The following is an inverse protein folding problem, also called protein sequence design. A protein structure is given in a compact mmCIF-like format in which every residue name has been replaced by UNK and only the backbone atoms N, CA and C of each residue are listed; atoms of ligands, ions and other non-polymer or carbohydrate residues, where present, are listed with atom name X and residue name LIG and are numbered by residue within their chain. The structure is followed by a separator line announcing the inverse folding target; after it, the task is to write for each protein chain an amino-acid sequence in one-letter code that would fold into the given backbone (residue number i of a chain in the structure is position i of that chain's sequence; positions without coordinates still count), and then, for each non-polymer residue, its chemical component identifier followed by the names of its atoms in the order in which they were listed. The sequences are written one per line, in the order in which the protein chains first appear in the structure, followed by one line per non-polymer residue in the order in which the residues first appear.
data_IF_888514961654
#
_entry.id   IF_888514961654
#
_cell.length_a   1.000
_cell.length_b   1.000
_cell.length_c   1.000
_cell.angle_alpha   90.00
_cell.angle_beta   90.00
_cell.angle_gamma   90.00
#
_symmetry.space_group_name_H-M   'P 1'
#
loop_
_entity.id
_entity.type
_entity.pdbx_description
1 polymer ?
#
# COMPACT_ATOMS: atom_id res chain seq x y z
N UNK A 1 22.42 -18.52 12.41
CA UNK A 1 21.17 -17.27 11.90
C UNK A 1 19.78 -18.36 11.62
N UNK A 2 18.80 -18.08 12.54
CA UNK A 2 17.73 -19.36 12.62
C UNK A 2 16.78 -18.97 11.08
N UNK A 3 16.62 -19.95 10.25
CA UNK A 3 15.64 -19.83 9.48
C UNK A 3 14.41 -18.96 9.71
N UNK A 4 13.81 -18.61 10.22
CA UNK A 4 12.68 -17.89 10.71
C UNK A 4 13.22 -16.43 10.66
N UNK A 5 14.69 -15.70 11.11
CA UNK A 5 15.03 -14.21 10.65
C UNK A 5 15.02 -14.29 9.01
N UNK A 6 15.80 -15.14 8.36
CA UNK A 6 15.81 -14.92 6.89
C UNK A 6 13.79 -14.91 6.60
N UNK A 7 13.11 -15.68 6.56
CA UNK A 7 11.37 -15.63 6.68
C UNK A 7 11.27 -14.37 6.58
N UNK A 8 11.01 -13.63 8.01
CA UNK A 8 10.67 -12.57 8.01
C UNK A 8 11.23 -11.23 7.61
N UNK A 9 12.58 -11.27 7.18
CA UNK A 9 13.26 -10.19 6.98
C UNK A 9 12.55 -10.16 5.16
N UNK A 10 12.48 -11.62 4.77
CA UNK A 10 11.75 -11.44 3.14
C UNK A 10 10.42 -10.88 3.46
N UNK A 11 9.53 -11.22 4.19
CA UNK A 11 8.38 -10.44 4.78
C UNK A 11 8.64 -8.59 4.44
N UNK A 12 9.74 -8.31 5.32
CA UNK A 12 10.04 -6.91 5.11
C UNK A 12 10.34 -6.37 4.04
N UNK A 13 11.06 -6.88 3.20
CA UNK A 13 11.20 -6.52 2.12
C UNK A 13 10.61 -6.40 0.91
N UNK A 14 9.40 -7.01 1.24
CA UNK A 14 8.31 -7.57 0.17
C UNK A 14 7.26 -6.32 0.42
N UNK A 15 7.46 -6.10 1.79
CA UNK A 15 6.45 -5.24 2.05
C UNK A 15 6.88 -3.57 1.61
N UNK A 16 8.28 -3.29 1.56
CA UNK A 16 8.74 -2.18 0.84
C UNK A 16 8.61 -2.58 -0.42
N UNK A 17 8.40 -3.39 -1.04
CA UNK A 17 8.70 -3.51 -2.71
C UNK A 17 7.02 -2.97 -3.29
N UNK A 18 6.30 -3.73 -2.50
CA UNK A 18 4.63 -3.58 -2.48
C UNK A 18 3.91 -2.00 -2.18
N UNK A 19 4.74 -1.22 -1.13
CA UNK A 19 4.75 0.14 -0.88
C UNK A 19 5.31 1.11 -2.20
N UNK A 20 6.88 0.50 -3.18
CA UNK A 20 7.07 1.00 -3.70
C UNK A 20 6.01 0.66 -4.99
N UNK A 21 5.56 -0.30 -5.30
CA UNK A 21 4.59 -0.36 -6.26
C UNK A 21 3.53 0.48 -6.20
N UNK A 22 2.82 0.51 -5.35
CA UNK A 22 2.00 1.83 -5.12
C UNK A 22 2.14 3.64 -5.21
N UNK A 23 3.12 3.58 -5.48
CA UNK A 23 4.07 5.11 -5.90
C UNK A 23 3.74 5.07 -8.21
N UNK A 24 2.37 5.61 -7.54
CA UNK A 24 2.45 6.27 -9.90
C UNK A 24 3.79 6.04 -10.16
N UNK A 25 4.04 6.23 -11.73
CA UNK A 25 4.97 6.68 -12.56
C UNK A 25 5.04 7.82 -12.79
N UNK A 26 5.70 8.87 -12.67
CA UNK A 26 4.86 10.51 -13.32
C UNK A 26 5.91 10.51 -14.27
N UNK A 27 4.66 11.03 -15.64
CA UNK A 27 5.32 11.09 -17.01
C UNK A 27 4.73 12.63 -17.11
N UNK A 28 5.97 13.50 -17.33
CA UNK A 28 5.78 14.88 -17.40
C UNK A 28 4.70 15.99 -16.62
N UNK A 29 5.50 15.45 -15.20
CA UNK A 29 4.80 15.92 -13.88
C UNK A 29 3.13 15.41 -13.43
N UNK A 30 3.07 14.35 -14.67
CA UNK A 30 1.34 14.07 -14.18
C UNK A 30 1.56 12.27 -13.76
N UNK A 31 1.03 11.76 -12.81
CA UNK A 31 0.65 10.47 -12.69
C UNK A 31 0.16 9.58 -13.48
N UNK A 32 0.79 8.81 -14.07
CA UNK A 32 0.36 7.77 -14.69
C UNK A 32 -0.13 6.98 -14.46
N UNK A 33 -1.53 6.74 -14.86
CA UNK A 33 -2.87 6.03 -14.91
C UNK A 33 -3.41 5.57 -15.99
N UNK A 34 -2.29 5.27 -16.67
CA UNK A 34 -2.82 4.28 -18.50
C UNK A 34 -3.16 3.15 -18.10
N UNK A 35 -4.17 2.21 -19.24
CA UNK A 35 -3.89 1.46 -19.19
C UNK A 35 -3.20 0.52 -18.83
N UNK A 36 -2.24 1.06 -19.43
CA UNK A 36 -0.66 -0.06 -19.95
C UNK A 36 0.19 -0.14 -18.05
N UNK A 37 0.29 1.25 -17.87
CA UNK A 37 0.53 1.14 -16.54
C UNK A 37 0.09 0.61 -15.45
N UNK A 38 -1.03 0.25 -15.57
CA UNK A 38 -2.12 -0.27 -14.68
C UNK A 38 -2.22 -1.34 -14.68
N UNK A 39 -1.33 -1.94 -16.16
CA UNK A 39 -1.28 -3.24 -16.19
C UNK A 39 -0.38 -4.11 -15.44
N UNK A 40 0.34 -3.08 -16.09
CA UNK A 40 2.05 -3.56 -15.75
C UNK A 40 2.03 -3.48 -13.97
N UNK A 41 1.27 -2.66 -13.33
CA UNK A 41 1.17 -2.67 -11.44
C UNK A 41 0.53 -4.16 -11.31
N UNK A 42 -0.68 -4.41 -12.02
CA UNK A 42 -1.15 -5.66 -11.29
C UNK A 42 0.01 -6.87 -12.07
N UNK A 43 0.18 -6.89 -12.89
CA UNK A 43 1.19 -7.69 -13.13
C UNK A 43 2.31 -8.36 -12.01
N UNK A 44 2.70 -7.11 -11.79
CA UNK A 44 3.53 -7.05 -10.54
C UNK A 44 3.35 -7.66 -8.95
N UNK A 45 2.01 -6.96 -9.02
CA UNK A 45 1.18 -7.03 -8.01
C UNK A 45 0.74 -8.64 -7.61
N UNK A 46 0.43 -9.32 -8.86
CA UNK A 46 0.59 -10.87 -8.81
C UNK A 46 1.79 -11.69 -8.63
N UNK A 47 3.00 -11.13 -9.15
CA UNK A 47 3.99 -11.96 -8.52
C UNK A 47 4.44 -11.76 -6.97
N UNK A 48 4.22 -10.38 -6.63
CA UNK A 48 4.15 -10.00 -5.29
C UNK A 48 3.37 -11.07 -4.08
N UNK A 49 2.10 -11.34 -4.84
CA UNK A 49 1.48 -12.03 -4.33
C UNK A 49 1.77 -13.68 -3.97
N UNK A 50 2.35 -14.09 -4.97
CA UNK A 50 3.17 -15.68 -5.34
C UNK A 50 4.05 -15.45 -4.01
N UNK A 51 5.14 -15.01 -4.43
CA UNK A 51 6.12 -14.24 -2.86
C UNK A 51 5.72 -14.60 -1.75
N UNK A 52 4.81 -13.29 -1.30
CA UNK A 52 3.72 -13.65 0.16
C UNK A 52 3.60 -15.26 0.23
N UNK A 53 2.87 -16.16 -0.08
CA UNK A 53 2.55 -17.19 -0.47
C UNK A 53 3.39 -18.34 -0.30
N UNK A 54 4.79 -17.65 -0.60
CA UNK A 54 5.74 -18.77 -0.55
C UNK A 54 6.62 -18.54 0.52
N UNK A 55 6.22 -17.61 1.79
CA UNK A 55 6.83 -16.97 3.05
C UNK A 55 6.51 -18.44 4.36
N UNK A 56 7.49 -19.22 4.70
CA UNK A 56 6.98 -20.00 5.27
C UNK A 56 7.03 -19.43 6.62
N UNK A 57 5.68 -20.05 7.39
CA UNK A 57 5.53 -18.65 8.51
C UNK A 57 5.33 -20.04 9.80
N UNK A 58 5.64 -20.83 9.67
CA UNK A 58 5.19 -22.16 10.50
C UNK A 58 6.06 -22.07 11.77
N UNK A 59 7.05 -21.59 12.05
CA UNK A 59 7.90 -20.65 13.30
C UNK A 59 7.60 -19.52 13.55
N UNK A 60 6.75 -18.67 13.61
CA UNK A 60 6.85 -17.76 13.54
C UNK A 60 6.04 -17.42 15.16
N UNK A 61 6.77 -16.24 15.86
CA UNK A 61 5.72 -16.02 17.00
C UNK A 61 4.56 -15.27 16.25
N UNK A 62 3.61 -15.50 17.27
CA UNK A 62 2.16 -14.79 16.94
C UNK A 62 2.12 -13.28 16.47
N UNK A 63 3.36 -12.36 16.73
CA UNK A 63 3.30 -11.58 16.60
C UNK A 63 3.64 -10.92 14.93
N UNK A 64 4.49 -11.85 14.53
CA UNK A 64 4.93 -11.80 13.32
C UNK A 64 3.69 -12.32 12.50
N UNK A 65 3.49 -13.56 12.26
CA UNK A 65 2.12 -13.72 12.02
C UNK A 65 0.97 -13.10 11.72
N UNK A 66 0.66 -11.58 12.86
CA UNK A 66 -0.02 -10.95 12.96
C UNK A 66 0.10 -10.05 11.38
N UNK A 67 1.37 -9.55 11.43
CA UNK A 67 2.29 -8.92 10.46
C UNK A 67 2.09 -9.26 8.92
N UNK A 68 2.06 -10.69 9.01
CA UNK A 68 2.05 -10.96 7.74
C UNK A 68 0.77 -11.20 7.13
N UNK A 69 -0.28 -11.36 8.15
CA UNK A 69 -1.80 -11.08 7.93
C UNK A 69 -2.20 -9.61 7.49
N UNK A 70 -1.50 -8.56 8.05
CA UNK A 70 -1.62 -7.39 7.43
C UNK A 70 -1.28 -7.18 6.14
N UNK A 71 -0.03 -7.59 5.82
CA UNK A 71 0.46 -7.60 4.95
C UNK A 71 -0.23 -8.26 3.48
N UNK A 72 -0.74 -9.73 3.87
CA UNK A 72 -1.37 -9.82 3.07
C UNK A 72 -2.84 -9.35 2.70
N UNK A 73 -3.72 -9.17 3.74
CA UNK A 73 -4.97 -7.87 3.68
C UNK A 73 -4.55 -6.82 2.63
N UNK A 74 -3.19 -6.17 2.99
CA UNK A 74 -2.74 -4.99 1.88
C UNK A 74 -3.38 -5.07 0.65
N UNK A 75 -2.44 -6.51 0.08
CA UNK A 75 -2.15 -6.29 -1.18
C UNK A 75 -3.47 -7.53 -1.51
N UNK A 76 -4.13 -8.00 -1.15
CA UNK A 76 -5.64 -8.45 -1.47
C UNK A 76 -6.38 -7.38 -1.78
N UNK A 77 -6.59 -6.03 -0.91
CA UNK A 77 -7.27 -4.68 -1.20
C UNK A 77 -6.88 -4.34 -2.61
N UNK A 78 -5.75 -4.15 -2.90
CA UNK A 78 -5.38 -3.86 -4.13
C UNK A 78 -5.56 -4.76 -5.05
N UNK A 79 -5.63 -5.75 -5.67
CA UNK A 79 -5.52 -6.78 -6.19
C UNK A 79 -7.40 -6.85 -6.48
N UNK A 80 -8.23 -6.73 -5.00
CA UNK A 80 -9.72 -6.77 -5.38
C UNK A 80 -10.01 -5.45 -6.01
N UNK A 81 -9.26 -3.61 -6.30
CA UNK A 81 -9.24 -2.64 -6.45
C UNK A 81 -9.22 -2.85 -7.80
N UNK A 82 -7.69 -3.44 -8.46
CA UNK A 82 -7.26 -4.10 -10.18
C UNK A 82 -8.62 -4.90 -10.34
N UNK A 83 -9.03 -5.77 -10.22
CA UNK A 83 -10.15 -6.74 -10.32
C UNK A 83 -11.66 -5.98 -10.92
N UNK A 84 -12.04 -5.78 -9.34
CA UNK A 84 -13.29 -5.42 -9.28
C UNK A 84 -13.74 -3.90 -9.39
N UNK A 85 -13.46 -3.11 -8.50
CA UNK A 85 -13.53 -1.22 -8.60
C UNK A 85 -13.12 0.03 -9.58
N UNK A 86 -11.99 -0.69 -10.23
CA UNK A 86 -10.99 0.04 -11.14
C UNK A 86 -11.23 1.44 -10.75
N UNK A 87 -10.99 1.84 -9.71
CA UNK A 87 -11.32 3.20 -9.17
C UNK A 87 -10.76 4.50 -10.46
N UNK A 88 -9.60 4.27 -10.90
CA UNK A 88 -8.78 5.33 -11.85
C UNK A 88 -9.97 5.01 -13.23
N UNK A 89 -10.66 4.13 -13.57
CA UNK A 89 -11.33 3.90 -14.89
C UNK A 89 -12.80 4.32 -14.62
N UNK A 90 -13.25 4.39 -13.55
CA UNK A 90 -14.68 4.40 -12.75
C UNK A 90 -14.90 5.57 -12.36
N UNK A 91 -14.27 6.21 -11.31
CA UNK A 91 -14.27 7.19 -10.22
C UNK A 91 -13.75 8.56 -10.36
N UNK A 92 -14.57 9.54 -11.53
CA UNK A 92 -14.32 10.83 -11.57
C UNK A 92 -13.40 11.19 -10.52
N UNK A 93 -13.68 11.02 -9.06
CA UNK A 93 -12.71 11.49 -7.88
C UNK A 93 -11.79 11.09 -7.86
N UNK A 94 -11.47 9.90 -8.44
CA UNK A 94 -10.15 9.30 -8.19
C UNK A 94 -8.64 10.97 -8.85
N UNK A 95 -9.29 11.52 -9.91
CA UNK A 95 -8.50 12.05 -10.33
C UNK A 95 -8.36 13.50 -9.77
N UNK A 96 -9.30 13.77 -8.63
CA UNK A 96 -9.14 14.97 -7.68
C UNK A 96 -8.32 15.09 -6.91
N UNK A 97 -6.85 15.84 -7.57
CA UNK A 97 -5.84 15.99 -6.69
C UNK A 97 -5.72 17.74 -5.69
N UNK A 98 -6.23 17.52 -4.69
CA UNK A 98 -6.38 18.65 -3.77
C UNK A 98 -4.70 18.55 -3.59
N UNK A 99 -3.78 19.53 -3.54
CA UNK A 99 -2.68 20.25 -2.82
C UNK A 99 -1.68 18.58 -2.95
N UNK A 100 -1.61 18.10 -4.33
CA UNK A 100 -0.24 17.57 -5.06
C UNK A 100 -0.10 16.30 -4.27
N UNK A 101 -0.70 15.71 -3.44
CA UNK A 101 -0.64 14.57 -2.71
C UNK A 101 -1.97 13.88 -3.42
N UNK A 102 -1.75 12.86 -3.53
CA UNK A 102 -2.60 11.68 -4.36
C UNK A 102 -3.90 11.37 -3.41
N UNK A 103 -4.88 12.49 -2.94
CA UNK A 103 -5.77 12.56 -1.57
C UNK A 103 -6.86 10.96 -1.89
N UNK A 104 -6.93 10.75 -2.77
CA UNK A 104 -7.71 9.46 -3.06
C UNK A 104 -7.44 8.07 -3.02
N UNK A 105 -6.03 8.09 -3.68
CA UNK A 105 -5.46 6.90 -3.23
C UNK A 105 -5.05 6.62 -1.91
N UNK A 106 -4.80 7.70 -1.51
CA UNK A 106 -5.35 8.08 0.26
C UNK A 106 -6.42 7.59 1.01
N UNK A 107 -7.86 8.17 0.34
CA UNK A 107 -8.77 7.86 0.81
C UNK A 107 -9.38 6.62 0.11
N UNK A 108 -9.04 6.07 -0.38
CA UNK A 108 -9.58 4.59 -0.85
C UNK A 108 -8.68 3.65 -0.16
N UNK A 109 -6.99 3.82 0.25
CA UNK A 109 -6.26 3.45 0.74
C UNK A 109 -5.94 3.82 2.25
N UNK A 110 -7.07 4.62 3.03
CA UNK A 110 -6.99 5.35 4.00
C UNK A 110 -7.36 3.86 5.28
N UNK A 111 -8.00 2.86 4.69
CA UNK A 111 -7.89 1.75 5.68
C UNK A 111 -6.43 1.02 5.89
N UNK A 112 -5.63 1.48 5.22
CA UNK A 112 -4.22 1.16 5.33
C UNK A 112 -3.15 2.07 6.26
N UNK A 113 -2.92 1.18 7.51
CA UNK A 113 -1.94 2.40 8.34
C UNK A 113 -0.66 2.43 7.53
N UNK A 114 -0.56 2.36 6.11
CA UNK A 114 0.59 3.18 5.42
C UNK A 114 0.40 4.20 5.05
N UNK A 115 -1.18 4.64 4.76
CA UNK A 115 -1.42 6.11 4.43
C UNK A 115 -0.99 6.95 5.01
N UNK A 116 -1.17 6.66 6.87
CA UNK A 116 -0.96 7.23 7.88
C UNK A 116 0.41 8.29 8.00
N UNK A 117 1.61 7.39 7.60
CA UNK A 117 2.72 7.44 7.49
C UNK A 117 3.05 8.79 6.33
N UNK A 118 2.06 9.13 5.38
CA UNK A 118 2.23 9.89 4.17
C UNK A 118 1.43 11.17 4.67
N UNK A 119 0.39 11.37 5.70
CA UNK A 119 -0.23 12.13 6.29
C UNK A 119 0.36 12.63 7.26
N UNK A 120 1.13 12.03 8.19
CA UNK A 120 2.06 12.53 9.31
C UNK A 120 2.61 14.10 9.52
N UNK A 121 3.39 14.45 8.14
CA UNK A 121 4.26 15.29 8.11
C UNK A 121 3.25 16.54 7.91
N UNK A 122 2.00 15.94 7.34
CA UNK A 122 1.20 17.48 6.68
C UNK A 122 0.26 17.76 7.74
N UNK A 123 0.06 16.80 9.08
CA UNK A 123 -1.02 17.49 9.96
C UNK A 123 0.36 17.42 11.52
N UNK A 124 0.62 18.52 12.01
CA UNK A 124 1.41 18.83 13.21
C UNK A 124 0.45 18.04 14.27
N UNK A 125 0.94 16.80 14.36
CA UNK A 125 0.11 15.56 15.30
C UNK A 125 0.96 16.20 17.02
N UNK A 126 1.16 17.15 17.36
CA UNK A 126 1.69 17.12 18.31
C UNK A 126 0.10 17.75 19.23
N UNK A 127 0.74 17.65 20.82
CA UNK A 127 -0.22 17.57 21.78
C UNK A 127 -0.87 18.91 21.63
N UNK A 128 -0.39 19.87 20.82
CA UNK A 128 -1.52 21.35 21.05
C UNK A 128 -2.30 21.46 20.25
N UNK A 129 -1.77 20.18 18.55
CA UNK A 129 -3.17 20.77 17.15
C UNK A 129 -4.16 19.54 18.02
N UNK A 130 -4.23 18.87 18.94
CA UNK A 130 -4.73 17.58 19.06
C UNK A 130 -6.53 18.66 19.71
N UNK A 131 -5.48 19.75 21.04
CA UNK A 131 -6.97 20.38 21.46
C UNK A 131 -7.51 21.59 20.73
N UNK A 132 -7.00 21.43 19.20
CA UNK A 132 -7.90 22.71 18.34
C UNK A 132 -9.19 21.72 17.97
N UNK A 133 -9.03 20.41 18.02
CA UNK A 133 -10.20 19.84 17.22
C UNK A 133 -10.74 19.21 18.18
N UNK A 134 -11.46 19.91 19.11
CA UNK A 134 -12.62 19.43 20.78
C UNK A 134 -13.78 20.57 21.00
#
# INVERSE_FOLDING_TARGET
MSKVTHSYEALLELFFEFRELLKPTIVDGVPDFSSDAMAAQYAELQYLKKRLRAIDTSDWSRADCVDYHVVRAEINGVDFDHRVLKPWARDPGFYNLTDGIYPRLLVHHSRSLSNWGLIEPALPLDKEGVKDFR
#
